data_IF_259978491365
#
_entry.id   IF_259978491365
#
_cell.length_a   1.000
_cell.length_b   1.000
_cell.length_c   1.000
_cell.angle_alpha   90.00
_cell.angle_beta   90.00
_cell.angle_gamma   90.00
#
_symmetry.space_group_name_H-M   'P 1'
#
loop_
_entity.id
_entity.type
_entity.pdbx_description
1 polymer ?
#
# COMPACT_ATOMS: atom_id res chain seq x y z
N UNK A 1 -26.98 -4.80 0.03
CA UNK A 1 -26.37 -4.19 -0.75
C UNK A 1 -25.36 -4.38 -1.53
N UNK A 2 -25.06 -4.11 -3.01
CA UNK A 2 -24.52 -4.41 -3.90
C UNK A 2 -22.84 -4.19 -3.80
N UNK A 3 -21.81 -4.68 -3.37
CA UNK A 3 -20.66 -4.36 -3.48
C UNK A 3 -20.13 -4.16 -4.58
N UNK A 4 -19.19 -2.79 -4.82
CA UNK A 4 -19.26 -1.93 -6.40
C UNK A 4 -18.05 -2.64 -6.81
N UNK A 5 -18.20 -3.42 -7.42
CA UNK A 5 -16.81 -4.99 -8.11
C UNK A 5 -16.11 -3.36 -8.85
N UNK A 6 -16.33 -2.14 -9.04
CA UNK A 6 -15.40 -1.45 -10.03
C UNK A 6 -14.49 -0.72 -9.29
N UNK A 7 -14.60 -0.84 -7.59
CA UNK A 7 -14.24 0.18 -6.25
C UNK A 7 -13.28 -1.33 -6.18
N UNK A 8 -13.87 -2.66 -5.95
CA UNK A 8 -13.04 -3.28 -5.43
C UNK A 8 -12.13 -3.58 -5.90
N UNK A 9 -12.04 -3.60 -7.14
CA UNK A 9 -11.26 -4.21 -8.48
C UNK A 9 -10.11 -3.09 -8.40
N UNK A 10 -10.19 -1.93 -8.21
CA UNK A 10 -9.37 -0.29 -8.52
C UNK A 10 -8.29 -0.59 -6.63
N UNK A 11 -9.07 -1.20 -5.77
CA UNK A 11 -8.27 -1.63 -4.53
C UNK A 11 -7.20 -2.36 -4.81
N UNK A 12 -7.87 -3.57 -5.53
CA UNK A 12 -6.67 -4.41 -5.63
C UNK A 12 -5.55 -4.32 -6.47
N UNK A 13 -5.99 -3.85 -7.31
CA UNK A 13 -4.94 -3.18 -8.54
C UNK A 13 -3.97 -2.20 -8.10
N UNK A 14 -4.17 -1.35 -7.12
CA UNK A 14 -3.46 -0.39 -6.07
C UNK A 14 -2.80 -1.09 -5.53
N UNK A 15 -3.51 -2.34 -4.61
CA UNK A 15 -2.64 -2.55 -3.79
C UNK A 15 -1.28 -3.91 -4.29
N UNK A 16 -1.55 -3.92 -5.74
CA UNK A 16 -0.58 -5.16 -5.95
C UNK A 16 0.10 -3.93 -6.51
N UNK A 17 -0.27 -2.78 -7.23
CA UNK A 17 1.20 -1.92 -7.71
C UNK A 17 2.09 -1.53 -6.54
N UNK A 18 1.34 -1.04 -5.13
CA UNK A 18 2.01 -0.88 -3.82
C UNK A 18 2.82 -1.90 -3.93
N UNK A 19 2.84 -3.16 -3.32
CA UNK A 19 3.62 -4.65 -3.28
C UNK A 19 4.35 -4.51 -3.98
N UNK A 20 4.53 -4.27 -5.10
CA UNK A 20 5.42 -4.34 -6.23
C UNK A 20 6.38 -3.51 -6.07
N UNK A 21 5.77 -2.16 -5.43
CA UNK A 21 6.78 -1.24 -5.26
C UNK A 21 7.70 -1.51 -4.23
N UNK A 22 6.76 -1.85 -3.29
CA UNK A 22 7.64 -1.78 -1.73
C UNK A 22 9.03 -3.08 -1.84
N UNK A 23 8.25 -3.91 -2.58
CA UNK A 23 9.37 -5.06 -2.59
C UNK A 23 10.97 -4.78 -3.69
N UNK A 24 10.67 -3.97 -4.23
CA UNK A 24 12.02 -3.37 -5.00
C UNK A 24 12.74 -1.88 -4.57
N UNK A 25 11.74 -1.83 -3.53
CA UNK A 25 11.87 -0.35 -2.54
C UNK A 25 11.83 1.10 -3.50
N UNK A 26 11.19 1.01 -4.40
CA UNK A 26 11.00 2.43 -5.23
C UNK A 26 10.03 3.04 -4.39
N UNK A 27 10.00 4.02 -3.50
CA UNK A 27 9.33 5.05 -2.60
C UNK A 27 8.68 6.01 -3.90
N UNK A 28 8.77 6.27 -5.17
CA UNK A 28 8.34 6.94 -5.86
C UNK A 28 6.67 6.60 -6.27
N UNK A 29 6.95 5.44 -6.75
CA UNK A 29 5.80 4.42 -7.23
C UNK A 29 5.04 4.34 -5.87
N UNK A 30 5.94 3.78 -4.76
CA UNK A 30 4.87 4.72 -3.73
C UNK A 30 3.46 5.22 -3.44
N UNK A 31 4.22 6.43 -3.74
CA UNK A 31 3.68 7.85 -3.59
C UNK A 31 2.40 7.63 -4.56
N UNK A 32 3.02 7.64 -6.18
CA UNK A 32 2.06 7.41 -7.11
C UNK A 32 1.03 6.55 -6.50
N UNK A 33 0.83 5.60 -5.96
CA UNK A 33 -0.17 4.43 -6.19
C UNK A 33 -1.01 4.95 -4.51
N UNK A 34 -1.01 5.56 -3.63
CA UNK A 34 -1.59 6.10 -2.58
C UNK A 34 -2.14 7.58 -3.13
N UNK A 35 -1.02 8.55 -4.03
CA UNK A 35 -2.12 10.20 -4.96
C UNK A 35 -2.84 9.21 -5.91
N UNK A 36 -2.50 8.49 -6.57
CA UNK A 36 -3.60 8.26 -7.46
C UNK A 36 -4.87 6.90 -6.50
N UNK A 37 -4.91 6.49 -5.59
CA UNK A 37 -5.85 5.95 -4.27
C UNK A 37 -6.84 7.18 -4.16
N UNK A 38 -6.10 8.11 -3.93
CA UNK A 38 -6.87 9.55 -3.24
C UNK A 38 -7.70 10.44 -4.71
N UNK A 39 -7.20 10.05 -5.96
CA UNK A 39 -7.41 10.51 -7.09
C UNK A 39 -8.97 10.04 -7.24
N UNK A 40 -9.12 8.26 -7.01
CA UNK A 40 -10.24 7.58 -7.25
C UNK A 40 -11.16 7.79 -6.08
N UNK A 41 -10.67 8.61 -5.29
CA UNK A 41 -11.65 8.55 -4.07
C UNK A 41 -11.98 7.42 -2.97
N UNK A 42 -10.78 7.04 -3.16
CA UNK A 42 -10.67 5.81 -2.84
C UNK A 42 -10.80 5.99 -1.12
N UNK A 43 -11.73 5.49 -0.11
CA UNK A 43 -11.83 6.14 1.28
C UNK A 43 -10.40 5.96 2.12
N UNK A 44 -10.06 6.84 2.80
CA UNK A 44 -8.91 6.93 3.67
C UNK A 44 -8.84 5.43 4.54
N UNK A 45 -10.34 5.17 5.00
CA UNK A 45 -10.08 4.02 5.65
C UNK A 45 -9.55 2.80 4.87
N UNK A 46 -9.86 2.54 3.70
CA UNK A 46 -9.51 1.57 2.64
C UNK A 46 -8.01 1.63 2.18
N UNK A 47 -7.92 2.83 2.17
CA UNK A 47 -6.18 3.26 1.78
C UNK A 47 -5.23 2.35 3.07
N UNK A 48 -5.67 2.78 4.42
CA UNK A 48 -4.82 2.02 5.64
C UNK A 48 -5.04 1.01 5.66
N UNK A 49 -6.23 0.32 5.84
CA UNK A 49 -6.21 -0.81 5.58
C UNK A 49 -6.22 -2.32 4.70
N UNK A 50 -6.99 -1.42 3.82
CA UNK A 50 -6.40 -2.08 2.35
C UNK A 50 -5.12 -2.38 1.90
N UNK A 51 -5.51 -1.44 1.36
CA UNK A 51 -4.28 -0.81 0.33
C UNK A 51 -3.15 -0.93 1.03
N UNK A 52 -2.29 -0.02 2.41
CA UNK A 52 -1.59 -0.25 3.03
C UNK A 52 -1.28 -0.75 3.57
N UNK A 53 -2.40 -1.45 4.35
CA UNK A 53 -1.99 -2.73 5.52
C UNK A 53 -1.89 -3.73 4.86
N UNK A 54 -2.85 -4.16 3.89
CA UNK A 54 -2.88 -5.53 3.17
C UNK A 54 -1.31 -5.61 2.52
N UNK A 55 -0.35 -4.55 1.92
CA UNK A 55 0.75 -4.64 1.59
C UNK A 55 2.01 -4.77 2.31
N UNK A 56 1.66 -4.11 3.68
CA UNK A 56 2.48 -4.96 4.72
C UNK A 56 2.14 -6.14 5.60
N UNK A 57 1.74 -6.55 5.13
CA UNK A 57 1.23 -7.88 5.65
C UNK A 57 1.69 -8.62 4.81
N UNK A 58 1.50 -8.75 3.31
CA UNK A 58 1.91 -9.49 1.89
C UNK A 58 3.92 -9.11 2.31
N UNK A 59 4.33 -7.74 2.71
CA UNK A 59 6.09 -7.78 3.00
C UNK A 59 6.32 -8.45 4.32
N UNK A 60 5.59 -8.67 5.11
CA UNK A 60 5.98 -9.06 6.53
C UNK A 60 5.99 -10.73 5.78
N UNK A 61 5.16 -11.23 5.78
CA UNK A 61 5.21 -12.44 5.15
C UNK A 61 6.44 -13.78 4.08
N UNK A 62 7.24 -12.24 3.05
CA UNK A 62 8.18 -12.51 2.83
C UNK A 62 9.28 -12.57 3.71
N UNK A 63 8.99 -11.50 4.59
CA UNK A 63 10.45 -11.67 5.79
C UNK A 63 10.03 -13.06 6.39
N UNK A 64 9.08 -13.21 6.74
CA UNK A 64 9.00 -14.65 7.62
C UNK A 64 9.53 -15.62 6.99
N UNK A 65 9.14 -15.60 5.52
CA UNK A 65 9.92 -17.07 4.79
C UNK A 65 11.19 -17.08 4.49
N UNK A 66 11.82 -15.16 4.77
CA UNK A 66 13.91 -15.17 4.50
C UNK A 66 13.40 -14.63 2.80
N UNK A 67 12.24 -14.21 2.32
CA UNK A 67 13.05 -13.98 1.06
C UNK A 67 13.26 -12.78 0.94
N UNK A 68 13.24 -11.66 1.95
CA UNK A 68 13.63 -10.35 1.97
C UNK A 68 14.37 -10.31 3.84
N UNK A 69 14.96 -9.38 3.41
CA UNK A 69 16.44 -8.81 4.39
C UNK A 69 14.96 -8.29 5.76
N UNK A 70 15.52 -8.05 7.25
CA UNK A 70 15.38 -7.17 7.87
C UNK A 70 15.13 -5.93 7.65
N UNK A 71 16.58 -5.76 6.81
CA UNK A 71 16.66 -4.13 6.62
C UNK A 71 15.88 -3.75 5.29
N UNK A 72 15.20 -4.62 4.60
CA UNK A 72 14.13 -4.05 3.79
C UNK A 72 12.90 -4.39 4.16
N UNK A 73 12.53 -5.08 5.39
CA UNK A 73 11.42 -5.04 5.72
C UNK A 73 11.17 -3.93 7.17
N UNK A 74 12.13 -3.17 7.34
CA UNK A 74 12.22 -1.69 7.88
C UNK A 74 11.78 -0.68 7.17
N UNK A 75 12.27 -0.56 5.77
CA UNK A 75 12.43 0.26 4.95
C UNK A 75 11.10 0.31 4.48
N UNK A 76 10.42 -1.04 4.18
CA UNK A 76 9.01 -1.18 3.85
C UNK A 76 8.51 -0.20 4.78
N UNK A 77 8.36 -0.61 5.83
CA UNK A 77 7.62 -0.09 7.38
C UNK A 77 7.69 1.10 7.35
N UNK A 78 8.76 1.89 6.94
CA UNK A 78 9.44 3.54 7.27
C UNK A 78 8.53 4.15 5.92
N UNK A 79 8.30 3.52 4.67
CA UNK A 79 7.88 3.89 3.58
C UNK A 79 6.24 3.88 4.32
N UNK A 80 5.36 2.95 4.36
CA UNK A 80 4.25 2.71 4.84
C UNK A 80 4.14 4.29 5.77
N UNK A 81 4.53 4.33 6.59
CA UNK A 81 4.26 5.02 8.11
C UNK A 81 4.80 6.53 6.89
N UNK A 82 5.02 6.92 6.00
CA UNK A 82 5.10 7.96 5.02
C UNK A 82 3.90 8.25 4.53
N UNK A 83 3.49 7.16 4.24
CA UNK A 83 2.71 7.26 2.78
C UNK A 83 0.96 7.21 3.80
N UNK A 84 1.19 6.77 4.69
CA UNK A 84 -0.32 7.14 5.75
C UNK A 84 -0.38 8.05 6.75
N UNK A 85 1.49 9.30 6.68
CA UNK A 85 1.04 10.53 6.45
C UNK A 85 0.24 11.53 5.44
N UNK A 86 0.89 11.25 3.98
CA UNK A 86 -0.16 11.49 2.76
C UNK A 86 -1.25 11.27 2.61
N UNK A 87 -1.81 10.83 2.99
CA UNK A 87 -3.43 9.97 3.27
C UNK A 87 -4.17 10.98 4.17
N UNK A 88 -3.27 11.21 5.55
CA UNK A 88 -3.64 12.00 6.74
C UNK A 88 -3.82 13.62 6.19
N UNK A 89 -2.97 13.77 5.59
CA UNK A 89 -2.89 15.02 5.37
C UNK A 89 -3.54 15.89 4.25
N UNK A 90 -4.46 14.59 3.47
CA UNK A 90 -5.18 14.94 2.55
C UNK A 90 -6.74 15.26 3.16
N UNK A 91 -6.28 14.54 4.22
CA UNK A 91 -8.01 14.63 4.73
C UNK A 91 -8.51 16.19 5.43
#
# INVERSE_FOLDING_TARGET
MVVDNKYKRTMNRLQKRLFDSMRIGDRTGGYSVVEEALRYNIRPADIYTYIIGGTLSSIGQLWHKGEITVAHEHLSSQLASNLIEVVHEQQ
#
